data_IF_972456266487
#
_entry.id   IF_972456266487
#
_cell.length_a   1.000
_cell.length_b   1.000
_cell.length_c   1.000
_cell.angle_alpha   90.00
_cell.angle_beta   90.00
_cell.angle_gamma   90.00
#
_symmetry.space_group_name_H-M   'P 1'
#
loop_
_entity.id
_entity.type
_entity.pdbx_description
1 polymer ?
#
# COMPACT_ATOMS: atom_id res chain seq x y z
N UNK A 1 -61.12 34.07 14.93
CA UNK A 1 -60.27 33.19 14.05
C UNK A 1 -58.35 33.29 14.66
N UNK A 2 -57.87 32.31 14.42
CA UNK A 2 -56.71 32.30 15.24
C UNK A 2 -55.65 32.85 14.68
N UNK A 3 -54.83 33.63 15.80
CA UNK A 3 -53.44 33.91 15.31
C UNK A 3 -52.69 33.68 16.23
N UNK A 4 -50.95 33.72 16.14
CA UNK A 4 -50.30 33.41 16.41
C UNK A 4 -49.82 31.55 17.26
N UNK A 5 -48.97 31.16 16.56
CA UNK A 5 -47.92 30.93 17.46
C UNK A 5 -46.70 30.07 16.41
N UNK A 6 -45.12 30.72 16.72
CA UNK A 6 -44.17 30.31 16.23
C UNK A 6 -43.43 29.19 17.15
N UNK A 7 -42.84 28.16 17.17
CA UNK A 7 -41.89 27.64 17.65
C UNK A 7 -40.89 28.07 17.98
N UNK A 8 -40.12 28.18 19.37
CA UNK A 8 -38.89 28.61 19.38
C UNK A 8 -37.98 27.68 19.27
N UNK A 9 -36.65 27.88 18.34
CA UNK A 9 -35.74 26.75 18.61
C UNK A 9 -34.78 26.87 19.96
N UNK A 10 -34.72 25.44 20.38
CA UNK A 10 -34.48 25.53 21.70
C UNK A 10 -32.92 25.37 21.47
N UNK A 11 -32.41 26.46 22.60
CA UNK A 11 -30.20 26.83 22.49
C UNK A 11 -30.22 25.57 23.35
N UNK A 12 -29.42 24.40 22.81
CA UNK A 12 -28.80 23.78 23.95
C UNK A 12 -27.72 24.49 24.68
N UNK A 13 -28.00 24.12 26.25
CA UNK A 13 -26.64 24.71 27.20
C UNK A 13 -25.24 23.81 26.97
N UNK A 14 -24.22 24.60 26.75
CA UNK A 14 -22.91 24.20 26.85
C UNK A 14 -22.42 23.45 28.09
N UNK A 15 -21.35 23.15 28.53
CA UNK A 15 -20.71 22.76 29.07
C UNK A 15 -21.30 21.74 31.02
N UNK A 16 -20.32 20.70 30.72
CA UNK A 16 -20.08 19.91 32.44
C UNK A 16 -18.58 18.80 31.64
N UNK A 17 -18.16 19.00 33.11
CA UNK A 17 -16.71 18.63 33.04
C UNK A 17 -16.41 17.13 32.98
N UNK A 18 -15.55 16.24 32.48
CA UNK A 18 -15.22 15.14 32.35
C UNK A 18 -14.83 14.59 33.88
N UNK A 19 -14.95 13.60 34.51
CA UNK A 19 -15.17 12.82 35.76
C UNK A 19 -13.90 11.88 35.79
N UNK A 20 -12.80 12.46 36.82
CA UNK A 20 -11.75 11.85 37.25
C UNK A 20 -11.93 10.11 37.06
N UNK A 21 -11.11 9.28 36.27
CA UNK A 21 -11.23 7.39 36.70
C UNK A 21 -10.03 7.31 37.47
N UNK A 22 -10.71 6.67 38.84
CA UNK A 22 -9.16 5.77 39.12
C UNK A 22 -8.10 4.98 38.93
N UNK A 23 -6.81 5.61 39.12
CA UNK A 23 -5.81 4.57 38.30
C UNK A 23 -5.58 3.61 39.77
N UNK A 24 -5.90 2.26 39.55
CA UNK A 24 -5.29 1.44 40.66
C UNK A 24 -4.01 1.19 40.75
N UNK A 25 -3.59 1.68 42.19
CA UNK A 25 -2.01 1.05 41.90
C UNK A 25 -1.43 -0.68 42.24
N UNK A 26 -0.72 -0.35 41.19
CA UNK A 26 0.24 -1.84 40.94
C UNK A 26 1.67 -1.50 41.56
N UNK A 27 1.41 -2.29 42.76
CA UNK A 27 3.40 -1.94 43.50
C UNK A 27 4.47 -2.53 42.84
N UNK A 28 5.39 -2.24 42.18
CA UNK A 28 6.22 -3.07 41.93
C UNK A 28 7.83 -2.41 42.42
N UNK A 29 8.78 -3.07 43.61
CA UNK A 29 9.65 -2.62 43.96
C UNK A 29 10.82 -3.00 43.37
N UNK A 30 11.61 -1.88 43.33
CA UNK A 30 12.60 -1.49 42.47
C UNK A 30 13.72 -2.31 43.78
N UNK A 31 14.73 -2.80 43.78
CA UNK A 31 15.92 -2.96 44.74
C UNK A 31 16.99 -2.56 43.69
N UNK A 32 17.50 -1.74 44.75
CA UNK A 32 19.00 -0.88 44.17
C UNK A 32 20.02 -1.74 44.81
N UNK A 33 21.17 -2.07 43.74
CA UNK A 33 22.39 -2.75 44.78
C UNK A 33 23.31 -1.85 44.14
N UNK A 34 24.23 -1.23 44.32
CA UNK A 34 25.25 -0.13 44.78
C UNK A 34 26.73 -1.44 44.45
N UNK A 35 27.63 -1.35 43.62
CA UNK A 35 28.85 -2.54 43.00
C UNK A 35 29.59 -1.56 44.05
N UNK A 36 30.82 -2.23 44.86
CA UNK A 36 31.80 -1.46 46.38
C UNK A 36 33.00 -2.25 45.22
N UNK A 37 33.97 -1.52 45.64
CA UNK A 37 35.49 -1.78 45.19
C UNK A 37 36.01 -2.84 46.00
N UNK A 38 36.90 -3.61 45.33
CA UNK A 38 38.37 -4.22 46.35
C UNK A 38 39.53 -4.44 45.29
N UNK A 39 40.62 -4.40 45.49
CA UNK A 39 42.03 -5.04 45.09
C UNK A 39 42.69 -5.51 46.44
N UNK A 40 43.90 -6.18 46.58
CA UNK A 40 44.74 -6.11 45.87
C UNK A 40 44.82 -7.69 45.32
N UNK A 41 46.26 -8.17 44.55
CA UNK A 41 47.74 -8.25 44.77
C UNK A 41 48.62 -8.52 43.93
N UNK A 42 50.06 -8.95 44.37
CA UNK A 42 51.20 -8.62 43.38
C UNK A 42 52.19 -9.57 43.34
N UNK A 43 52.83 -10.05 42.65
CA UNK A 43 53.95 -11.34 42.62
C UNK A 43 54.23 -11.55 41.17
N UNK A 44 55.51 -11.31 40.05
CA UNK A 44 56.81 -11.81 40.56
C UNK A 44 56.99 -13.59 40.22
N UNK A 45 57.97 -13.20 39.61
CA UNK A 45 58.62 -12.94 38.31
C UNK A 45 59.63 -13.82 37.65
N UNK A 46 60.12 -13.33 36.37
CA UNK A 46 61.77 -13.93 35.84
C UNK A 46 61.08 -15.35 34.82
N UNK A 47 62.21 -15.13 33.38
CA UNK A 47 62.75 -15.85 32.54
C UNK A 47 62.29 -16.63 31.59
N UNK A 48 62.49 -16.45 30.42
CA UNK A 48 62.90 -16.89 29.59
C UNK A 48 64.11 -18.21 29.11
N UNK A 49 63.95 -18.82 28.32
CA UNK A 49 64.72 -19.30 26.88
C UNK A 49 64.20 -19.81 25.64
N UNK A 50 63.89 -19.79 24.84
CA UNK A 50 64.81 -20.84 23.64
C UNK A 50 64.56 -22.11 23.35
N UNK A 51 63.91 -22.80 22.50
CA UNK A 51 64.65 -24.11 21.18
C UNK A 51 63.80 -24.18 20.32
N UNK A 52 63.64 -24.46 19.35
CA UNK A 52 63.40 -25.19 17.93
C UNK A 52 62.11 -25.31 17.37
N UNK A 53 61.79 -24.60 16.35
CA UNK A 53 61.33 -25.59 15.10
C UNK A 53 59.95 -26.54 15.08
N UNK A 54 59.44 -26.52 14.17
CA UNK A 54 58.50 -27.14 13.01
C UNK A 54 57.66 -26.32 12.14
N UNK A 55 57.90 -26.36 11.58
CA UNK A 55 56.88 -25.75 10.18
C UNK A 55 55.90 -27.08 9.56
N UNK A 56 54.72 -27.11 9.70
CA UNK A 56 53.33 -27.02 8.83
C UNK A 56 52.32 -25.98 8.82
N UNK A 57 51.63 -26.21 7.42
CA UNK A 57 50.90 -25.38 7.33
C UNK A 57 50.05 -24.80 7.53
N UNK A 58 49.72 -23.70 7.59
CA UNK A 58 48.22 -22.75 7.87
C UNK A 58 47.51 -22.73 6.82
N UNK A 59 46.30 -23.47 6.36
CA UNK A 59 45.69 -23.41 5.22
C UNK A 59 44.69 -21.67 5.59
N UNK A 60 43.77 -21.92 4.82
CA UNK A 60 43.54 -20.01 4.48
C UNK A 60 42.36 -19.94 5.63
N UNK A 61 42.22 -18.31 5.80
CA UNK A 61 41.81 -17.42 6.91
C UNK A 61 40.56 -17.24 6.90
N UNK A 62 39.43 -17.24 8.44
CA UNK A 62 38.06 -17.62 8.74
C UNK A 62 37.27 -16.33 7.55
N UNK A 63 35.63 -16.63 7.67
CA UNK A 63 34.69 -15.46 7.39
C UNK A 63 34.70 -14.83 6.23
N UNK A 64 34.49 -14.92 4.80
CA UNK A 64 34.06 -14.67 4.07
C UNK A 64 32.67 -15.14 4.04
N UNK A 65 31.50 -14.60 5.65
CA UNK A 65 30.09 -14.72 5.43
C UNK A 65 29.72 -13.97 4.62
N UNK A 66 29.68 -13.64 3.08
CA UNK A 66 28.94 -12.48 2.29
C UNK A 66 27.58 -12.89 1.85
N UNK A 67 26.77 -12.53 3.47
CA UNK A 67 25.24 -12.47 3.54
C UNK A 67 25.15 -11.58 2.50
N UNK A 68 25.03 -12.06 0.93
CA UNK A 68 23.82 -11.42 0.42
C UNK A 68 22.63 -11.35 0.99
N UNK A 69 22.82 -9.92 1.07
CA UNK A 69 21.15 -8.98 1.20
C UNK A 69 20.45 -9.08 0.24
N UNK A 70 19.58 -10.35 0.25
CA UNK A 70 18.40 -10.28 -0.29
C UNK A 70 17.33 -9.19 0.02
N UNK A 71 17.86 -8.23 -0.70
CA UNK A 71 17.35 -6.94 -1.17
C UNK A 71 15.78 -7.37 -1.50
N UNK A 72 14.87 -7.25 -0.60
CA UNK A 72 13.66 -7.72 -0.72
C UNK A 72 12.47 -7.28 -2.06
N UNK A 73 13.40 -8.22 -3.00
CA UNK A 73 12.42 -8.22 -4.73
C UNK A 73 11.31 -8.62 -4.54
N UNK A 74 10.26 -7.79 -3.24
CA UNK A 74 8.70 -7.65 -3.85
C UNK A 74 8.39 -7.82 -5.04
N UNK A 75 8.23 -9.12 -6.22
CA UNK A 75 7.95 -9.34 -7.29
C UNK A 75 6.83 -8.17 -8.10
N UNK A 76 7.64 -7.67 -8.30
CA UNK A 76 6.57 -6.22 -8.90
C UNK A 76 6.06 -7.10 -10.49
N UNK A 77 4.55 -7.05 -10.56
CA UNK A 77 4.14 -7.55 -11.61
C UNK A 77 4.98 -6.29 -12.73
N UNK A 78 6.07 -6.69 -13.41
CA UNK A 78 6.81 -5.71 -14.57
C UNK A 78 5.84 -5.45 -15.43
N UNK A 79 5.83 -3.67 -15.87
CA UNK A 79 4.83 -3.00 -16.90
C UNK A 79 5.81 -4.12 -18.38
N UNK A 80 5.21 -5.10 -18.66
CA UNK A 80 6.21 -6.14 -19.99
C UNK A 80 5.77 -4.66 -21.11
N UNK A 81 6.46 -5.09 -21.91
CA UNK A 81 6.80 -4.46 -23.26
C UNK A 81 5.27 -4.50 -23.79
N UNK A 82 4.99 -3.22 -24.40
CA UNK A 82 3.75 -2.97 -25.05
C UNK A 82 3.08 -4.46 -26.00
N UNK A 83 3.75 -4.87 -26.74
CA UNK A 83 3.71 -5.81 -27.55
C UNK A 83 4.33 -7.01 -26.80
N UNK A 84 4.22 -7.74 -25.91
CA UNK A 84 4.83 -8.77 -25.46
C UNK A 84 3.99 -10.06 -25.05
N UNK A 85 2.71 -10.12 -25.86
CA UNK A 85 1.62 -11.30 -25.85
C UNK A 85 1.80 -11.59 -27.70
N UNK A 86 1.70 -13.15 -27.78
CA UNK A 86 1.63 -13.91 -29.14
C UNK A 86 0.80 -13.10 -30.35
N UNK A 87 -0.35 -12.67 -29.76
CA UNK A 87 -1.18 -11.53 -30.75
C UNK A 87 -1.25 -10.00 -30.21
N UNK A 88 -1.16 -9.65 -31.83
CA UNK A 88 -1.21 -8.69 -31.60
C UNK A 88 -2.22 -7.31 -31.27
N UNK A 89 -1.75 -6.24 -29.82
CA UNK A 89 -2.53 -5.78 -29.05
C UNK A 89 -2.80 -4.77 -29.46
N UNK A 90 -4.40 -4.25 -29.91
CA UNK A 90 -4.62 -2.76 -30.19
C UNK A 90 -5.99 -2.49 -29.56
N UNK A 91 -6.34 -0.96 -29.55
CA UNK A 91 -7.64 -1.15 -28.87
C UNK A 91 -8.84 -1.20 -30.07
N UNK A 92 -9.64 -1.89 -29.79
CA UNK A 92 -10.22 -2.55 -31.22
C UNK A 92 -11.24 -1.47 -32.11
N UNK A 93 -11.45 -0.02 -31.53
CA UNK A 93 -12.41 0.82 -32.17
C UNK A 93 -11.32 1.59 -32.92
N UNK A 94 -9.82 1.25 -32.41
CA UNK A 94 -8.64 2.26 -33.42
C UNK A 94 -8.08 1.55 -34.78
N UNK A 95 -8.58 2.15 -35.71
CA UNK A 95 -7.86 2.18 -37.13
C UNK A 95 -6.30 2.23 -36.47
N UNK A 96 -5.00 1.41 -37.10
CA UNK A 96 -3.85 2.19 -36.63
C UNK A 96 -3.13 2.61 -38.58
N UNK A 97 -3.34 2.11 -39.48
CA UNK A 97 -2.71 2.42 -40.61
C UNK A 97 -3.56 3.53 -41.10
N UNK A 98 -3.89 4.48 -40.80
CA UNK A 98 -4.42 5.66 -41.23
C UNK A 98 -3.11 6.32 -42.28
N UNK A 99 -3.61 7.04 -43.52
CA UNK A 99 -2.80 7.60 -44.57
C UNK A 99 -2.61 9.26 -43.82
N UNK A 100 -3.65 9.95 -42.94
CA UNK A 100 -3.37 10.71 -42.19
C UNK A 100 -2.92 10.64 -41.37
N UNK A 101 -1.52 11.74 -41.32
CA UNK A 101 -0.14 11.85 -39.92
C UNK A 101 -1.68 12.50 -38.73
N UNK A 102 -1.18 12.25 -38.14
CA UNK A 102 -2.06 12.58 -36.72
C UNK A 102 -1.31 13.80 -36.16
N UNK A 103 -2.12 14.79 -35.80
CA UNK A 103 -1.32 16.11 -34.62
C UNK A 103 -0.45 16.03 -33.90
N UNK A 104 -0.31 15.12 -33.06
CA UNK A 104 0.92 14.40 -32.80
C UNK A 104 0.86 13.31 -32.65
N UNK A 105 2.24 12.66 -32.60
CA UNK A 105 2.87 11.25 -32.64
C UNK A 105 2.67 10.48 -30.96
N UNK A 106 2.70 11.66 -29.78
CA UNK A 106 2.52 11.11 -28.61
C UNK A 106 0.76 10.47 -28.45
N UNK A 107 0.38 9.58 -28.05
CA UNK A 107 -1.11 9.43 -27.70
C UNK A 107 -1.13 10.51 -26.52
N UNK A 108 -2.40 11.20 -26.73
CA UNK A 108 -3.11 12.43 -25.73
C UNK A 108 -3.57 13.37 -26.97
N UNK A 109 -4.13 14.49 -25.88
CA UNK A 109 -4.57 15.36 -26.98
C UNK A 109 -3.82 15.44 -28.29
N UNK A 110 -4.46 15.03 -29.88
CA UNK A 110 -4.08 15.01 -31.01
C UNK A 110 -3.39 13.77 -31.22
N UNK A 111 -3.30 13.03 -30.28
CA UNK A 111 -2.72 11.39 -30.70
C UNK A 111 -3.53 10.39 -30.53
N UNK A 112 -4.00 9.20 -31.44
CA UNK A 112 -4.75 8.36 -31.67
C UNK A 112 -4.75 7.06 -30.65
N UNK A 113 -5.32 7.35 -28.96
CA UNK A 113 -5.56 6.57 -28.38
C UNK A 113 -6.83 7.09 -27.94
N UNK A 114 -7.86 5.73 -27.99
CA UNK A 114 -9.18 6.42 -27.11
C UNK A 114 -8.76 6.32 -26.00
N UNK A 115 -9.85 7.24 -25.21
CA UNK A 115 -10.23 7.21 -23.69
C UNK A 115 -11.13 7.69 -23.49
N UNK A 116 -12.30 7.33 -22.12
CA UNK A 116 -13.06 7.89 -21.59
C UNK A 116 -13.53 8.28 -20.74
N UNK A 117 -14.14 9.38 -19.90
CA UNK A 117 -14.45 9.55 -18.92
C UNK A 117 -15.62 8.21 -18.35
N UNK A 118 -15.35 7.89 -17.23
CA UNK A 118 -15.38 6.66 -16.45
C UNK A 118 -16.89 7.63 -15.53
N UNK A 119 -17.46 8.82 -15.56
CA UNK A 119 -17.90 9.68 -14.72
C UNK A 119 -18.12 9.29 -12.82
N UNK A 120 -18.70 9.89 -12.10
CA UNK A 120 -19.40 9.73 -10.87
C UNK A 120 -17.95 11.00 -9.92
N UNK A 121 -17.44 11.62 -11.02
CA UNK A 121 -16.68 12.59 -10.33
C UNK A 121 -15.31 12.32 -10.94
N UNK A 122 -14.62 10.55 -11.01
CA UNK A 122 -13.86 10.35 -11.10
C UNK A 122 -12.77 11.24 -12.13
N UNK A 123 -12.23 11.54 -11.93
CA UNK A 123 -10.87 12.43 -12.66
C UNK A 123 -10.34 11.20 -13.86
N UNK A 124 -9.62 10.90 -15.19
CA UNK A 124 -8.87 10.34 -15.83
C UNK A 124 -7.73 10.60 -15.30
N UNK A 125 -6.90 9.51 -14.71
CA UNK A 125 -5.56 9.73 -15.08
C UNK A 125 -4.75 10.41 -16.48
N UNK A 126 -3.71 11.01 -15.99
CA UNK A 126 -3.19 11.33 -16.90
C UNK A 126 -2.12 10.31 -18.06
N UNK A 127 -1.47 9.04 -17.16
CA UNK A 127 -0.88 7.61 -17.70
C UNK A 127 -1.91 6.97 -18.21
N UNK A 128 -3.36 7.41 -18.21
CA UNK A 128 -4.33 6.42 -19.03
C UNK A 128 -4.31 7.43 -20.49
N UNK A 129 -4.44 8.83 -20.26
CA UNK A 129 -4.32 9.20 -21.72
C UNK A 129 -3.28 9.33 -22.51
N UNK A 130 -1.62 9.14 -21.93
CA UNK A 130 -0.56 9.08 -22.34
C UNK A 130 0.31 7.68 -22.59
N UNK A 131 -0.32 7.01 -21.54
CA UNK A 131 0.27 5.60 -21.34
C UNK A 131 -0.05 4.92 -22.97
N UNK A 132 1.10 3.98 -23.26
CA UNK A 132 1.09 3.00 -24.78
C UNK A 132 0.12 1.84 -24.15
N UNK A 133 0.26 1.23 -22.97
CA UNK A 133 -0.48 0.34 -22.52
C UNK A 133 -1.78 -0.20 -22.86
N UNK A 134 -2.04 -1.34 -23.34
CA UNK A 134 -3.30 -2.03 -24.01
C UNK A 134 -3.97 -2.85 -22.85
N UNK A 135 -5.25 -2.41 -22.16
CA UNK A 135 -5.77 -3.33 -21.67
C UNK A 135 -7.17 -3.17 -21.45
N UNK A 136 -8.16 -4.19 -22.22
CA UNK A 136 -9.20 -4.70 -22.44
C UNK A 136 -10.37 -4.63 -21.48
N UNK A 137 -9.47 -4.27 -19.89
CA UNK A 137 -10.21 -4.53 -18.97
C UNK A 137 -10.18 -3.25 -18.05
N UNK A 138 -9.46 -2.16 -18.67
CA UNK A 138 -9.76 -0.98 -17.86
C UNK A 138 -10.68 0.07 -17.90
N UNK A 139 -11.00 0.90 -16.98
CA UNK A 139 -12.18 1.72 -16.55
C UNK A 139 -11.94 3.13 -18.19
N UNK A 140 -11.34 3.12 -17.93
CA UNK A 140 -11.03 4.53 -19.01
C UNK A 140 -10.52 4.51 -20.37
N UNK A 141 -9.73 3.44 -20.74
CA UNK A 141 -9.11 2.89 -21.96
C UNK A 141 -9.81 1.79 -22.85
N UNK A 142 -11.02 1.01 -21.86
CA UNK A 142 -11.57 -0.40 -22.05
C UNK A 142 -12.97 -0.07 -21.88
N UNK A 143 -13.97 -1.76 -22.51
CA UNK A 143 -15.08 -1.29 -22.84
C UNK A 143 -15.76 -1.43 -21.26
N UNK A 144 -14.86 -1.33 -20.41
CA UNK A 144 -15.74 -1.75 -19.17
C UNK A 144 -16.24 -0.48 -18.56
N UNK A 145 -17.78 -0.63 -18.22
CA UNK A 145 -18.18 0.12 -17.44
C UNK A 145 -18.80 -0.13 -15.67
N UNK A 146 -18.69 1.39 -15.46
CA UNK A 146 -18.61 1.23 -13.85
C UNK A 146 -19.86 1.73 -13.49
N UNK A 147 -20.36 0.36 -12.53
CA UNK A 147 -22.13 0.88 -12.04
C UNK A 147 -22.25 -0.12 -10.73
N UNK A 148 -23.49 0.87 -10.01
CA UNK A 148 -23.77 0.37 -8.81
C UNK A 148 -22.70 0.85 -7.42
N UNK A 149 -22.50 -0.41 -6.64
CA UNK A 149 -21.56 -0.12 -5.28
C UNK A 149 -19.76 0.43 -5.96
N UNK A 150 -19.59 1.93 -4.68
CA UNK A 150 -18.24 2.14 -5.17
C UNK A 150 -17.86 1.59 -3.48
N UNK A 151 -16.43 1.04 -3.34
CA UNK A 151 -16.14 1.14 -2.07
C UNK A 151 -14.66 0.80 -1.86
N UNK A 152 -14.27 1.62 -0.63
CA UNK A 152 -13.17 1.61 -0.17
C UNK A 152 -12.57 0.51 0.34
N UNK A 153 -11.05 0.15 0.55
CA UNK A 153 -10.34 -0.48 1.50
C UNK A 153 -9.07 -0.63 1.60
N UNK A 154 -8.02 -1.51 1.86
CA UNK A 154 -6.40 -1.48 2.12
C UNK A 154 -6.33 -2.59 1.11
N UNK A 155 -4.94 -1.87 0.03
CA UNK A 155 -4.30 -3.30 -0.65
C UNK A 155 -3.82 -4.22 0.59
N UNK A 156 -3.91 -5.61 0.05
CA UNK A 156 -3.60 -6.46 1.18
C UNK A 156 -2.15 -7.51 0.36
N UNK A 157 -2.88 -7.46 -1.31
CA UNK A 157 -1.92 -8.33 -2.09
C UNK A 157 -1.73 -7.45 -3.41
N UNK A 158 -0.51 -7.19 -4.14
CA UNK A 158 -0.53 -6.99 -5.60
C UNK A 158 0.08 -8.35 -5.81
N UNK A 159 0.62 -9.30 -6.13
CA UNK A 159 1.29 -10.51 -6.69
C UNK A 159 0.51 -10.98 -7.49
N UNK A 160 -0.38 -11.05 -7.90
CA UNK A 160 -1.44 -11.01 -8.92
C UNK A 160 -0.83 -10.04 -10.52
N UNK A 161 -1.03 -10.52 -11.46
CA UNK A 161 -0.75 -9.67 -12.73
C UNK A 161 -1.62 -8.80 -12.86
N UNK A 162 -2.16 -7.41 -12.92
CA UNK A 162 -2.65 -6.38 -13.43
C UNK A 162 -4.51 -6.82 -12.13
N UNK A 163 -4.13 -7.40 -11.00
CA UNK A 163 -4.94 -7.86 -10.04
C UNK A 163 -4.78 -7.39 -8.84
N UNK A 164 -6.01 -6.91 -7.79
CA UNK A 164 -4.81 -6.72 -6.58
C UNK A 164 -6.61 -6.99 -5.24
N UNK A 165 -6.05 -7.84 -3.98
CA UNK A 165 -6.85 -8.26 -2.95
C UNK A 165 -6.51 -7.14 -1.95
N UNK A 166 -8.01 -6.55 -2.47
CA UNK A 166 -8.28 -5.20 -0.85
C UNK A 166 -9.02 -5.97 -0.11
N UNK A 167 -8.65 -5.77 0.80
CA UNK A 167 -9.54 -6.20 2.46
C UNK A 167 -10.35 -4.79 2.59
N UNK A 168 -11.33 -5.39 3.29
CA UNK A 168 -12.27 -4.29 3.98
C UNK A 168 -12.74 -5.07 5.41
N UNK A 169 -12.58 -4.30 6.46
CA UNK A 169 -12.66 -4.14 7.58
C UNK A 169 -13.46 -3.66 8.30
N UNK A 170 -14.38 -4.12 9.05
CA UNK A 170 -15.64 -3.86 9.20
C UNK A 170 -16.09 -4.22 10.86
N UNK A 171 -16.09 -3.62 11.79
CA UNK A 171 -17.65 -3.86 13.53
C UNK A 171 -18.50 -4.41 12.61
N UNK A 172 -18.57 -5.74 12.98
CA UNK A 172 -20.08 -6.27 13.31
C UNK A 172 -20.87 -6.29 14.99
N UNK A 173 -21.92 -5.90 14.82
CA UNK A 173 -22.22 -5.54 16.19
C UNK A 173 -23.03 -6.83 16.61
N UNK A 174 -23.03 -7.49 17.79
CA UNK A 174 -23.60 -8.62 18.99
C UNK A 174 -24.76 -8.13 19.84
N UNK A 175 -26.09 -8.23 19.15
CA UNK A 175 -27.41 -7.58 19.53
C UNK A 175 -27.50 -8.13 21.38
N UNK A 176 -26.46 -9.64 21.33
CA UNK A 176 -26.84 -9.85 22.93
C UNK A 176 -25.92 -9.70 23.60
N UNK A 177 -25.06 -8.97 23.54
CA UNK A 177 -23.74 -8.40 24.27
C UNK A 177 -23.81 -6.54 24.40
N UNK A 178 -24.53 -6.02 23.31
CA UNK A 178 -24.22 -5.24 22.91
C UNK A 178 -22.59 -4.51 22.66
N UNK A 179 -21.94 -5.29 22.34
CA UNK A 179 -20.66 -5.02 21.70
C UNK A 179 -20.00 -5.17 20.41
N UNK A 180 -18.79 -5.20 19.82
CA UNK A 180 -18.62 -5.29 18.46
C UNK A 180 -17.49 -6.10 18.11
N UNK A 181 -17.62 -6.87 17.40
CA UNK A 181 -16.41 -7.95 16.63
C UNK A 181 -15.48 -7.52 15.68
N UNK A 182 -14.49 -7.57 15.53
CA UNK A 182 -13.60 -7.26 14.33
C UNK A 182 -13.79 -8.50 12.86
N UNK A 183 -14.48 -8.03 12.02
CA UNK A 183 -14.63 -9.23 10.71
C UNK A 183 -14.27 -8.29 9.81
N UNK A 184 -13.60 -8.97 8.53
CA UNK A 184 -13.35 -8.34 7.38
C UNK A 184 -13.56 -9.18 6.12
N UNK A 185 -13.55 -8.61 5.33
CA UNK A 185 -13.92 -9.27 3.81
C UNK A 185 -12.75 -8.61 2.88
N UNK A 186 -12.42 -9.80 1.91
CA UNK A 186 -11.35 -9.89 1.19
C UNK A 186 -12.23 -9.64 -0.60
N UNK A 187 -11.69 -8.66 -1.03
CA UNK A 187 -12.54 -8.61 -2.55
C UNK A 187 -11.30 -8.30 -3.65
N UNK A 188 -11.45 -9.15 -4.90
CA UNK A 188 -10.50 -9.11 -5.91
C UNK A 188 -10.78 -8.00 -6.60
N UNK A 189 -10.18 -7.06 -7.27
CA UNK A 189 -10.15 -5.93 -8.20
C UNK A 189 -9.18 -5.79 -9.38
N UNK A 190 -9.96 -5.41 -10.11
CA UNK A 190 -8.68 -5.55 -11.31
C UNK A 190 -8.27 -4.26 -11.19
N UNK A 191 -6.60 -3.76 -11.68
CA UNK A 191 -6.04 -2.59 -11.61
C UNK A 191 -5.51 -2.63 -13.39
N UNK A 192 -5.97 -1.53 -13.63
CA UNK A 192 -5.63 -0.83 -14.86
C UNK A 192 -3.95 -0.64 -14.78
N UNK A 193 -3.18 -0.59 -15.95
CA UNK A 193 -1.91 -0.04 -15.62
C UNK A 193 -1.36 1.46 -16.04
N UNK A 194 -2.47 2.20 -15.61
CA UNK A 194 -2.44 3.19 -15.57
C UNK A 194 -2.42 3.51 -13.66
N UNK A 195 -2.09 2.97 -12.80
CA UNK A 195 -2.01 3.14 -11.62
C UNK A 195 -1.19 1.98 -10.91
N UNK A 196 -0.12 3.18 -10.41
CA UNK A 196 0.92 1.77 -9.43
C UNK A 196 0.58 1.79 -8.08
N UNK A 197 0.42 0.75 -7.42
CA UNK A 197 -0.05 0.61 -6.37
C UNK A 197 0.68 -0.50 -5.53
N UNK A 198 1.00 -0.14 -4.57
CA UNK A 198 1.87 -0.37 -3.68
C UNK A 198 0.88 -1.38 -2.46
N UNK A 199 1.69 -2.31 -1.95
CA UNK A 199 1.01 -3.25 -0.72
C UNK A 199 0.93 -2.47 0.44
N UNK A 200 -0.43 -1.82 1.04
CA UNK A 200 -1.07 -1.42 2.21
C UNK A 200 -1.56 0.04 1.96
N UNK A 201 -1.55 0.36 0.14
CA UNK A 201 -2.06 1.48 0.01
C UNK A 201 -3.72 1.75 0.23
N UNK A 202 -4.55 2.58 0.42
CA UNK A 202 -5.94 2.76 0.46
C UNK A 202 -6.59 3.08 -1.18
N UNK A 203 -7.70 2.27 -1.85
CA UNK A 203 -8.17 1.70 -2.78
C UNK A 203 -9.83 2.23 -3.28
N UNK A 204 -9.95 3.25 -4.13
CA UNK A 204 -11.32 3.41 -4.73
C UNK A 204 -11.42 2.62 -5.25
N UNK A 205 -12.62 1.91 -5.55
CA UNK A 205 -12.66 0.69 -6.25
C UNK A 205 -14.36 0.96 -7.08
N UNK A 206 -14.75 0.95 -7.89
CA UNK A 206 -16.01 0.76 -8.58
C UNK A 206 -16.53 -0.59 -9.03
N UNK A 207 -18.29 -1.13 -8.56
CA UNK A 207 -18.76 -1.87 -9.21
C UNK A 207 -18.85 -2.45 -10.86
N UNK A 208 -18.23 -3.49 -11.47
CA UNK A 208 -18.33 -3.20 -12.72
C UNK A 208 -19.22 -4.73 -13.35
N UNK A 209 -19.22 -4.84 -14.59
CA UNK A 209 -19.60 -6.32 -14.56
C UNK A 209 -18.46 -7.07 -14.66
N UNK A 210 -18.98 -8.15 -14.30
CA UNK A 210 -17.93 -10.19 -14.24
C UNK A 210 -16.67 -9.99 -14.89
N UNK A 211 -15.24 -9.39 -14.43
CA UNK A 211 -14.52 -9.94 -15.39
C UNK A 211 -13.51 -10.77 -15.28
N UNK A 212 -13.63 -11.84 -14.05
CA UNK A 212 -13.12 -13.08 -13.89
C UNK A 212 -14.22 -13.51 -13.17
N UNK A 213 -13.69 -14.99 -12.68
CA UNK A 213 -14.82 -15.82 -11.76
C UNK A 213 -14.42 -14.80 -10.37
N UNK A 214 -13.28 -13.87 -10.05
CA UNK A 214 -13.50 -13.60 -8.65
C UNK A 214 -13.99 -12.41 -8.88
N UNK A 215 -13.48 -11.67 -10.08
CA UNK A 215 -13.14 -10.06 -10.38
C UNK A 215 -14.54 -9.30 -10.79
N UNK A 216 -14.99 -8.76 -9.87
CA UNK A 216 -16.02 -7.70 -10.02
C UNK A 216 -15.95 -6.32 -9.86
N UNK A 217 -14.93 -6.16 -9.65
CA UNK A 217 -14.64 -4.59 -9.22
C UNK A 217 -13.24 -4.39 -9.94
N UNK A 218 -13.40 -2.75 -10.21
CA UNK A 218 -11.93 -2.64 -10.74
C UNK A 218 -12.00 -0.99 -9.84
N UNK A 219 -10.23 -0.65 -9.93
CA UNK A 219 -9.69 0.29 -9.41
C UNK A 219 -9.87 1.63 -9.55
N UNK A 220 -10.25 3.03 -9.26
CA UNK A 220 -10.67 4.29 -9.76
C UNK A 220 -10.15 5.06 -9.55
N UNK A 221 -9.12 5.05 -8.24
CA UNK A 221 -8.29 5.96 -7.77
C UNK A 221 -7.45 5.23 -6.31
N UNK A 222 -6.28 5.94 -6.27
CA UNK A 222 -5.41 5.03 -5.73
C UNK A 222 -5.02 6.28 -4.60
N UNK A 223 -5.00 6.15 -3.39
CA UNK A 223 -4.53 6.78 -2.32
C UNK A 223 -3.51 6.86 -1.73
N UNK A 224 -2.12 6.58 -1.56
CA UNK A 224 -1.12 6.17 -0.80
C UNK A 224 -1.03 6.42 0.23
N UNK A 225 -0.38 5.33 0.92
CA UNK A 225 -0.13 5.16 2.34
C UNK A 225 0.35 5.69 2.75
N UNK A 226 1.62 6.25 2.67
CA UNK A 226 2.34 7.16 2.79
C UNK A 226 2.26 8.55 2.57
N UNK A 227 1.44 9.10 3.49
CA UNK A 227 1.58 11.17 2.89
C UNK A 227 2.81 11.63 2.85
N UNK A 228 3.47 11.35 1.70
CA UNK A 228 4.52 11.64 1.19
C UNK A 228 4.42 13.54 1.09
N UNK A 229 5.00 13.97 2.10
CA UNK A 229 5.17 15.72 2.13
C UNK A 229 5.13 15.63 3.90
N UNK A 230 5.05 14.71 5.05
CA UNK A 230 5.49 14.46 6.25
C UNK A 230 6.99 14.59 5.99
N UNK A 231 7.65 15.31 6.47
CA UNK A 231 9.17 16.16 6.13
C UNK A 231 9.57 14.59 7.63
N UNK A 232 10.18 13.52 6.87
CA UNK A 232 10.81 13.11 7.45
C UNK A 232 12.74 13.73 7.42
N UNK A 233 12.64 13.80 8.57
CA UNK A 233 13.85 15.20 8.91
C UNK A 233 14.82 13.80 8.73
N UNK A 234 16.16 13.83 7.92
CA UNK A 234 17.25 13.35 7.28
C UNK A 234 18.38 13.65 8.39
N UNK A 235 18.17 13.74 9.75
CA UNK A 235 19.48 14.04 10.69
C UNK A 235 20.36 13.27 10.46
N UNK A 236 21.80 14.36 10.01
CA UNK A 236 23.18 13.73 10.05
C UNK A 236 23.58 12.70 10.64
#
# INVERSE_FOLDING_TARGET
NLNFASPKVGKWPEKSAPLPYSSILCKTIDIVFPPSTIRPLVTVSLRSRIIQDVSFARQHCASSRRILRFTNIHARATELTVQSERAFQKQPHIFLNSKTKTKSARPGKGGRRWYKDVGLGFRTPKTAIEGSYIDKKCPFTGLVSIRGRILTGTVVSTKMHRTVIIRREYLHYIPKYSRYEKRHKNLAAHVSPAFRVEEGDQVTVGQCRPLSKTVRFNVLRVLPRTGKAVKSFSKF
#
